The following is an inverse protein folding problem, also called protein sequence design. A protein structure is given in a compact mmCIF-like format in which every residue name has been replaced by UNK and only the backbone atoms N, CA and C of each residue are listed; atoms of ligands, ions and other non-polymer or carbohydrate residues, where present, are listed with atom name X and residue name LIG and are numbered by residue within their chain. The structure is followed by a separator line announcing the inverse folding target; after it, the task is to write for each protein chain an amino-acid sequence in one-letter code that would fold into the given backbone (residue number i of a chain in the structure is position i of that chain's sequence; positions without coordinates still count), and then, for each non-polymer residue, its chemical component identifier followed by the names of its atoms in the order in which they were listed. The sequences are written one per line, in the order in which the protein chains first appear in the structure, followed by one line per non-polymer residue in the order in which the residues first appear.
data_IF_057715881250
#
_entry.id   IF_057715881250
#
_cell.length_a   1.000
_cell.length_b   1.000
_cell.length_c   1.000
_cell.angle_alpha   90.00
_cell.angle_beta   90.00
_cell.angle_gamma   90.00
#
_symmetry.space_group_name_H-M   'P 1'
#
loop_
_entity.id
_entity.type
_entity.pdbx_description
1 polymer ?
#
# COMPACT_ATOMS: atom_id res chain seq x y z
N UNK A 1 2.66 20.97 27.87
CA UNK A 1 2.30 21.78 26.75
C UNK A 1 2.65 20.78 25.89
N UNK A 2 1.39 19.91 25.20
CA UNK A 2 1.75 18.87 23.96
C UNK A 2 0.77 19.74 22.62
N UNK A 3 1.76 20.22 21.46
CA UNK A 3 1.34 20.61 20.42
C UNK A 3 0.16 19.99 19.81
N UNK A 4 -0.64 20.61 19.41
CA UNK A 4 -2.17 20.18 18.83
C UNK A 4 -1.99 19.07 17.64
N UNK A 5 -0.93 19.19 17.25
CA UNK A 5 -0.06 18.99 16.18
C UNK A 5 0.88 17.55 15.95
N UNK A 6 1.05 17.06 17.30
CA UNK A 6 1.43 15.94 17.84
C UNK A 6 1.42 14.46 17.97
N UNK A 7 1.54 13.85 16.78
CA UNK A 7 1.69 12.25 16.24
C UNK A 7 2.45 11.42 16.70
N UNK A 8 1.93 10.54 17.31
CA UNK A 8 2.94 9.35 18.16
C UNK A 8 2.64 8.18 16.88
N UNK A 9 3.49 8.22 16.20
CA UNK A 9 4.07 7.00 15.43
C UNK A 9 4.52 5.79 16.06
N UNK A 10 3.82 4.50 16.04
CA UNK A 10 4.66 3.19 16.98
C UNK A 10 4.37 2.50 14.79
N UNK A 11 6.26 2.48 14.82
CA UNK A 11 6.76 1.72 13.53
C UNK A 11 6.95 -0.11 14.37
N UNK A 12 5.79 -0.67 13.90
CA UNK A 12 5.42 -2.16 14.14
C UNK A 12 5.63 -2.85 13.11
N UNK A 13 6.45 -2.33 11.76
CA UNK A 13 7.08 -2.92 10.81
C UNK A 13 7.97 -4.11 11.02
N UNK A 14 8.80 -4.23 12.07
CA UNK A 14 9.58 -5.31 12.96
C UNK A 14 9.07 -6.31 13.09
N UNK A 15 7.99 -6.02 13.59
CA UNK A 15 6.85 -6.90 13.99
C UNK A 15 5.81 -7.98 12.96
N UNK A 16 6.23 -7.36 12.07
CA UNK A 16 5.00 -7.77 11.04
C UNK A 16 5.99 -8.14 9.94
N UNK A 17 7.54 -7.95 9.89
CA UNK A 17 8.23 -8.26 8.81
C UNK A 17 9.21 -8.57 9.57
N UNK A 18 9.83 -9.84 10.34
CA UNK A 18 10.94 -10.35 11.10
C UNK A 18 12.10 -9.72 10.53
N UNK A 19 13.36 -9.18 11.14
CA UNK A 19 14.68 -9.11 10.16
C UNK A 19 14.86 -10.85 9.50
N UNK A 20 14.26 -11.68 10.02
CA UNK A 20 15.15 -12.89 9.53
C UNK A 20 13.95 -13.51 8.62
N UNK A 21 12.93 -13.17 8.20
CA UNK A 21 12.25 -13.18 7.53
C UNK A 21 11.80 -12.33 6.28
N UNK A 22 12.10 -12.41 5.33
CA UNK A 22 12.17 -11.39 4.21
C UNK A 22 10.59 -11.00 3.69
N UNK A 23 10.43 -10.02 3.26
CA UNK A 23 9.07 -9.74 2.29
C UNK A 23 9.15 -10.59 1.16
N UNK A 24 7.99 -11.25 1.27
CA UNK A 24 7.67 -12.23 -0.25
C UNK A 24 7.78 -11.42 -0.90
N UNK A 25 8.20 -11.06 -2.32
CA UNK A 25 7.96 -10.46 -3.29
C UNK A 25 7.29 -11.67 -4.40
N UNK A 26 6.38 -11.59 -5.33
CA UNK A 26 5.83 -12.50 -5.79
C UNK A 26 7.01 -12.87 -7.33
N UNK A 27 7.54 -13.90 -7.65
CA UNK A 27 8.21 -14.01 -9.10
C UNK A 27 7.99 -13.80 -9.98
N UNK A 28 6.42 -13.26 -10.34
CA UNK A 28 5.91 -12.74 -11.09
C UNK A 28 6.24 -11.11 -11.44
N UNK A 29 6.78 -10.29 -12.45
CA UNK A 29 6.03 -8.69 -12.83
C UNK A 29 4.52 -8.42 -11.95
N UNK A 30 4.59 -6.93 -11.23
CA UNK A 30 3.55 -6.61 -10.67
C UNK A 30 3.64 -5.13 -11.32
N UNK A 31 2.59 -4.73 -11.94
CA UNK A 31 2.35 -3.52 -12.88
C UNK A 31 1.14 -2.78 -12.89
N UNK A 32 1.15 -2.01 -12.70
CA UNK A 32 -0.54 -1.32 -12.29
C UNK A 32 -0.31 -0.11 -13.78
N UNK A 33 -1.38 0.16 -14.44
CA UNK A 33 -1.51 0.87 -15.37
C UNK A 33 -2.38 1.75 -15.63
N UNK A 34 -2.09 2.76 -15.19
CA UNK A 34 -2.51 4.44 -14.81
C UNK A 34 -3.19 5.03 -16.33
N UNK A 35 -4.72 5.17 -16.50
CA UNK A 35 -5.41 5.32 -17.36
C UNK A 35 -5.57 6.93 -17.34
N UNK A 36 -5.31 7.85 -17.85
CA UNK A 36 -5.42 9.08 -18.37
C UNK A 36 -7.43 9.50 -17.62
N UNK A 37 -7.19 10.53 -16.85
CA UNK A 37 -8.32 10.80 -16.49
C UNK A 37 -9.86 11.17 -17.02
N UNK A 38 -9.20 11.50 -18.67
CA UNK A 38 -10.32 11.36 -19.57
C UNK A 38 -11.10 10.34 -20.32
N UNK A 39 -10.01 9.01 -20.10
CA UNK A 39 -10.17 7.36 -19.94
C UNK A 39 -11.80 7.18 -18.96
N UNK A 40 -12.57 6.37 -19.96
CA UNK A 40 -13.76 5.59 -18.68
C UNK A 40 -12.81 4.50 -18.82
N UNK A 41 -12.75 4.35 -17.03
CA UNK A 41 -11.84 2.81 -16.45
C UNK A 41 -13.21 1.80 -17.05
N UNK A 42 -12.57 0.72 -16.74
CA UNK A 42 -12.83 -0.65 -17.63
C UNK A 42 -13.93 -1.09 -15.94
N UNK A 43 -14.29 -0.24 -15.12
CA UNK A 43 -14.94 -0.25 -14.08
C UNK A 43 -15.77 -1.93 -14.30
N UNK A 44 -15.63 -3.07 -13.51
CA UNK A 44 -16.63 -3.72 -13.13
C UNK A 44 -17.91 -3.05 -12.59
N UNK A 45 -19.21 -3.32 -12.87
CA UNK A 45 -20.23 -1.95 -11.88
C UNK A 45 -20.67 -1.94 -10.92
N UNK A 46 -19.62 -2.50 -9.81
CA UNK A 46 -19.88 -2.30 -8.12
C UNK A 46 -19.20 -0.66 -8.31
N UNK A 47 -19.57 0.34 -8.00
CA UNK A 47 -19.39 1.29 -7.25
C UNK A 47 -19.14 1.08 -5.72
N UNK A 48 -17.57 1.13 -5.58
CA UNK A 48 -17.63 1.11 -4.17
C UNK A 48 -17.93 2.79 -3.18
N UNK A 49 -18.14 2.35 -2.03
CA UNK A 49 -18.61 3.75 -1.62
C UNK A 49 -17.47 4.34 -1.34
N UNK A 50 -16.95 5.69 -1.53
CA UNK A 50 -15.52 5.98 -1.17
C UNK A 50 -16.35 7.55 0.23
N UNK A 51 -17.32 7.90 0.38
CA UNK A 51 -17.35 9.02 1.59
C UNK A 51 -19.03 8.24 2.05
N UNK A 52 -18.68 6.88 2.93
CA UNK A 52 -20.16 6.41 3.84
C UNK A 52 -20.26 7.61 4.78
N UNK A 53 -21.80 7.97 4.81
CA UNK A 53 -22.24 8.39 5.91
C UNK A 53 -21.65 8.71 7.22
N UNK A 54 -21.56 7.31 7.63
CA UNK A 54 -21.11 7.13 9.48
C UNK A 54 -19.82 7.26 9.05
N UNK A 55 -18.92 7.73 8.32
CA UNK A 55 -17.54 7.66 7.82
C UNK A 55 -16.45 8.62 9.06
N UNK A 56 -16.01 8.07 9.67
CA UNK A 56 -15.40 8.36 11.04
C UNK A 56 -13.65 8.77 10.78
N UNK A 57 -13.31 10.16 10.49
CA UNK A 57 -12.30 10.63 10.04
C UNK A 57 -11.26 10.53 10.82
N UNK A 58 -11.36 10.31 12.18
CA UNK A 58 -10.37 9.58 13.72
C UNK A 58 -9.54 8.45 12.83
N UNK A 59 -9.95 7.08 12.28
CA UNK A 59 -9.80 6.50 11.78
C UNK A 59 -9.31 6.58 10.19
N UNK A 60 -7.95 6.42 9.86
CA UNK A 60 -7.71 6.50 8.54
C UNK A 60 -7.12 5.16 8.50
N UNK A 61 -7.26 4.29 7.22
CA UNK A 61 -6.41 3.32 6.83
C UNK A 61 -5.59 4.02 5.51
N UNK A 62 -4.32 3.55 5.10
CA UNK A 62 -3.83 3.98 4.21
C UNK A 62 -3.19 2.82 3.82
N UNK A 63 -3.07 2.35 2.45
CA UNK A 63 -2.35 1.29 1.71
C UNK A 63 -1.43 1.39 0.88
N UNK A 64 -0.10 1.30 1.03
CA UNK A 64 1.02 0.86 -0.22
C UNK A 64 1.20 -0.11 -1.08
N UNK A 65 0.68 0.19 -1.96
CA UNK A 65 0.66 -0.77 -3.33
C UNK A 65 2.46 -0.56 -3.96
N UNK A 66 3.08 -1.86 -4.18
CA UNK A 66 4.27 -2.14 -4.95
C UNK A 66 4.35 -2.69 -5.98
N UNK A 67 4.46 -1.72 -7.04
CA UNK A 67 5.43 -2.44 -8.27
C UNK A 67 6.24 -3.04 -8.55
N UNK A 68 6.91 -4.20 -8.97
CA UNK A 68 8.09 -5.17 -9.49
C UNK A 68 8.31 -5.38 -10.08
N UNK A 69 9.52 -5.59 -10.91
CA UNK A 69 9.58 -6.36 -12.10
C UNK A 69 9.91 -7.65 -11.63
N UNK A 70 9.21 -8.21 -10.73
CA UNK A 70 9.41 -9.67 -10.30
C UNK A 70 10.98 -10.28 -9.55
N UNK A 71 10.35 -11.05 -8.75
CA UNK A 71 11.98 -11.58 -7.73
C UNK A 71 13.35 -11.99 -8.31
N UNK A 72 13.30 -12.56 -9.38
CA UNK A 72 13.86 -12.65 -10.31
C UNK A 72 14.98 -11.59 -10.57
N UNK A 73 14.43 -10.23 -11.52
CA UNK A 73 14.65 -9.45 -11.93
C UNK A 73 14.94 -8.04 -10.74
N UNK A 74 14.17 -8.40 -9.65
CA UNK A 74 15.30 -7.83 -8.36
C UNK A 74 16.41 -7.80 -8.09
N UNK A 75 16.46 -9.62 -7.59
CA UNK A 75 17.57 -10.26 -7.62
C UNK A 75 18.83 -9.56 -8.43
N UNK A 76 18.88 -9.88 -9.44
CA UNK A 76 19.85 -9.21 -10.72
C UNK A 76 19.66 -7.73 -10.93
N UNK A 77 18.70 -6.90 -10.55
CA UNK A 77 19.24 -5.72 -10.46
C UNK A 77 19.86 -5.41 -8.89
N UNK A 78 19.85 -5.85 -8.07
CA UNK A 78 20.44 -5.60 -6.45
C UNK A 78 21.69 -5.79 -6.54
N UNK A 79 22.31 -7.48 -7.45
CA UNK A 79 23.09 -7.88 -6.81
C UNK A 79 23.88 -8.77 -8.12
N UNK A 80 23.68 -8.45 -9.30
CA UNK A 80 24.14 -9.65 -10.38
C UNK A 80 23.60 -11.27 -10.14
N UNK A 81 23.11 -11.50 -9.34
CA UNK A 81 22.30 -12.73 -9.43
C UNK A 81 21.65 -13.48 -10.42
N UNK A 82 21.74 -14.44 -11.12
CA UNK A 82 21.38 -14.97 -12.24
C UNK A 82 20.58 -16.06 -11.42
N UNK A 83 20.08 -16.52 -12.91
CA UNK A 83 18.88 -18.05 -12.42
C UNK A 83 19.54 -19.22 -11.98
N UNK A 84 20.85 -19.72 -12.53
CA UNK A 84 21.40 -20.70 -11.95
C UNK A 84 22.54 -20.43 -11.07
N UNK A 85 22.65 -19.47 -10.19
CA UNK A 85 22.92 -18.80 -9.00
C UNK A 85 24.25 -18.47 -8.67
N UNK A 86 24.62 -18.23 -10.48
CA UNK A 86 26.03 -17.60 -10.72
C UNK A 86 25.69 -15.61 -10.76
N UNK A 87 26.89 -14.85 -10.26
CA UNK A 87 27.00 -13.83 -10.31
C UNK A 87 27.20 -12.88 -11.60
N UNK A 88 26.68 -12.41 -12.25
CA UNK A 88 26.74 -11.26 -13.67
C UNK A 88 27.94 -10.26 -13.29
N UNK A 89 29.02 -10.27 -13.42
CA UNK A 89 29.83 -9.04 -12.89
C UNK A 89 29.79 -7.79 -13.69
N UNK A 90 29.12 -7.78 -14.94
CA UNK A 90 28.98 -6.96 -15.92
C UNK A 90 27.97 -6.29 -15.64
N UNK A 91 26.91 -6.70 -14.60
CA UNK A 91 25.68 -5.94 -14.35
C UNK A 91 25.85 -5.09 -13.61
N UNK A 92 25.61 -3.66 -13.86
CA UNK A 92 25.20 -2.67 -12.44
C UNK A 92 24.53 -2.55 -11.79
N UNK A 93 24.76 -2.86 -10.34
CA UNK A 93 23.92 -2.78 -9.47
C UNK A 93 22.90 -1.56 -8.75
N UNK A 94 21.93 -1.75 -9.04
CA UNK A 94 20.65 -0.82 -8.63
C UNK A 94 20.47 -0.92 -7.20
N UNK A 95 20.46 0.09 -6.28
CA UNK A 95 19.38 -0.03 -5.13
C UNK A 95 18.03 -0.44 -5.38
N UNK A 96 17.45 -0.34 -3.91
CA UNK A 96 16.32 -1.56 -4.22
C UNK A 96 15.05 -0.31 -4.47
N UNK A 97 15.55 0.96 -4.14
CA UNK A 97 14.93 2.49 -4.26
C UNK A 97 14.18 2.74 -5.81
N UNK A 98 15.57 2.55 -6.73
CA UNK A 98 15.52 2.46 -8.34
C UNK A 98 14.75 1.12 -9.01
N UNK A 99 14.55 0.37 -8.02
CA UNK A 99 13.58 -1.52 -8.61
C UNK A 99 12.22 -1.30 -8.54
N UNK A 100 12.08 -1.19 -7.32
CA UNK A 100 10.62 -0.94 -6.72
C UNK A 100 9.73 0.36 -6.85
N UNK A 101 8.36 0.66 -7.08
CA UNK A 101 7.92 1.53 -7.09
C UNK A 101 6.32 1.69 -6.40
N UNK A 102 6.30 2.62 -5.88
CA UNK A 102 4.98 3.06 -5.24
C UNK A 102 3.79 3.08 -5.64
N UNK A 103 2.48 3.00 -5.99
CA UNK A 103 1.64 3.55 -6.31
C UNK A 103 1.17 4.89 -5.57
N UNK A 104 0.97 5.65 -5.50
CA UNK A 104 0.35 6.99 -5.34
C UNK A 104 -1.02 7.84 -5.70
N UNK A 105 -1.31 8.30 -4.93
CA UNK A 105 -2.48 9.27 -5.91
C UNK A 105 -1.14 10.70 -5.52
N UNK A 106 -2.22 11.82 -6.47
CA UNK A 106 -1.27 12.65 -6.62
C UNK A 106 -2.72 13.61 -6.44
N UNK A 107 -2.21 14.70 -5.62
CA UNK A 107 -2.95 16.10 -5.15
C UNK A 107 -2.46 17.69 -6.01
N UNK A 108 -2.87 17.99 -6.60
CA UNK A 108 -2.30 19.54 -7.21
C UNK A 108 -0.59 19.16 -7.63
N UNK A 109 -0.09 20.27 -7.68
CA UNK A 109 1.61 20.62 -7.97
C UNK A 109 2.00 20.03 -6.85
N UNK A 110 2.35 18.98 -7.25
CA UNK A 110 4.04 18.32 -6.24
C UNK A 110 3.52 17.50 -4.61
N UNK A 111 2.31 17.11 -4.66
CA UNK A 111 1.30 16.78 -3.83
C UNK A 111 1.55 14.60 -3.71
N UNK A 112 2.19 14.02 -2.81
CA UNK A 112 1.93 12.71 -3.02
C UNK A 112 0.74 12.44 -2.20
N UNK A 113 0.00 11.32 -2.06
CA UNK A 113 -1.09 11.04 -1.06
C UNK A 113 -0.94 9.06 -0.92
N UNK A 114 -0.73 8.94 0.06
CA UNK A 114 -1.19 7.63 0.29
C UNK A 114 -2.81 6.98 -0.05
N UNK A 115 -2.87 5.82 -1.16
CA UNK A 115 -4.02 5.56 -0.81
C UNK A 115 -4.79 5.25 0.03
N UNK A 116 -6.19 5.34 0.19
CA UNK A 116 -6.57 4.92 1.10
C UNK A 116 -7.86 6.38 1.80
N UNK A 117 -8.21 5.72 2.86
CA UNK A 117 -9.61 6.42 3.42
C UNK A 117 -10.44 6.11 4.84
N UNK A 118 -11.30 6.80 5.08
CA UNK A 118 -11.78 6.78 6.16
C UNK A 118 -12.30 5.40 6.93
N UNK A 119 -12.33 5.04 8.01
CA UNK A 119 -13.33 3.64 8.23
C UNK A 119 -14.98 4.04 8.10
N UNK A 120 -15.57 3.01 7.86
CA UNK A 120 -16.99 3.02 8.52
C UNK A 120 -17.50 2.38 9.20
N UNK A 121 -18.07 1.75 10.28
CA UNK A 121 -18.56 1.29 11.03
C UNK A 121 -19.61 0.29 10.26
N UNK A 122 -20.46 0.56 9.34
CA UNK A 122 -21.70 0.20 9.03
C UNK A 122 -20.83 -0.92 7.60
N UNK A 123 -20.09 -0.52 6.88
CA UNK A 123 -18.91 -1.36 5.75
C UNK A 123 -18.07 -2.19 6.12
N UNK A 124 -17.46 -1.72 6.98
CA UNK A 124 -15.85 -2.30 7.16
C UNK A 124 -15.89 -3.31 8.78
N UNK A 125 -17.03 -3.26 9.18
CA UNK A 125 -16.97 -3.63 10.63
C UNK A 125 -16.82 -2.72 12.11
N UNK A 126 -17.43 -2.96 13.31
CA UNK A 126 -17.65 -2.31 14.51
C UNK A 126 -16.27 -1.79 14.90
N UNK A 127 -14.83 -2.05 15.18
CA UNK A 127 -13.83 -1.94 16.08
C UNK A 127 -12.83 -1.51 14.49
N UNK A 128 -12.72 -0.16 14.78
CA UNK A 128 -11.50 0.02 13.87
C UNK A 128 -10.29 -0.08 13.85
N UNK A 129 -9.95 -0.86 15.16
CA UNK A 129 -8.61 -1.74 15.34
C UNK A 129 -8.51 -3.24 15.34
N UNK A 130 -9.89 -3.51 14.62
CA UNK A 130 -9.48 -5.41 14.32
C UNK A 130 -9.11 -5.25 13.18
N UNK A 131 -8.15 -6.34 12.87
CA UNK A 131 -7.48 -6.50 11.38
C UNK A 131 -8.04 -6.45 10.51
N UNK A 132 -9.18 -7.55 10.60
CA UNK A 132 -10.22 -7.46 9.58
C UNK A 132 -11.07 -6.87 9.17
N UNK A 133 -11.40 -5.66 10.11
CA UNK A 133 -12.27 -3.99 9.66
C UNK A 133 -10.89 -3.54 9.14
N UNK A 134 -9.80 -3.60 9.26
CA UNK A 134 -8.69 -2.62 8.62
C UNK A 134 -8.20 -2.91 7.33
N UNK A 135 -8.39 -4.52 6.82
CA UNK A 135 -7.87 -4.93 5.43
C UNK A 135 -9.33 -4.66 5.02
N UNK A 136 -10.57 -4.52 5.30
CA UNK A 136 -11.85 -4.24 4.28
C UNK A 136 -11.70 -2.71 4.61
N UNK A 137 -11.84 -1.84 5.08
CA UNK A 137 -11.43 -0.23 4.89
C UNK A 137 -10.25 -0.25 4.10
N UNK A 138 -9.33 -1.00 3.87
CA UNK A 138 -8.36 -0.46 2.63
C UNK A 138 -8.80 -1.46 1.69
N UNK A 139 -9.12 -2.55 1.34
CA UNK A 139 -9.94 -2.68 0.09
C UNK A 139 -11.13 -1.69 -0.35
N UNK A 140 -12.15 -1.56 0.66
CA UNK A 140 -12.74 -0.49 0.29
C UNK A 140 -12.44 0.72 -0.51
N UNK A 141 -11.46 1.19 0.50
CA UNK A 141 -10.77 2.44 0.17
C UNK A 141 -10.39 2.66 -1.45
N UNK A 142 -9.09 1.71 -1.33
CA UNK A 142 -8.71 1.79 -2.71
C UNK A 142 -9.86 1.22 -3.86
N UNK A 143 -10.67 0.37 -3.79
CA UNK A 143 -11.22 -0.17 -5.15
C UNK A 143 -11.78 1.47 -5.58
N UNK A 144 -12.80 1.96 -4.27
CA UNK A 144 -13.13 3.68 -4.24
C UNK A 144 -11.98 4.39 -4.78
N UNK A 145 -11.47 4.50 -4.69
CA UNK A 145 -10.19 5.57 -5.42
C UNK A 145 -9.52 5.12 -6.67
N UNK A 146 -8.95 4.14 -6.59
CA UNK A 146 -7.84 3.74 -7.89
C UNK A 146 -8.95 2.54 -8.42
N UNK A 147 -9.94 2.16 -8.59
CA UNK A 147 -10.89 0.85 -9.17
C UNK A 147 -10.19 -0.44 -9.11
N UNK A 148 -9.26 -0.34 -8.09
CA UNK A 148 -8.70 -1.53 -7.57
C UNK A 148 -8.86 -2.53 -6.95
N UNK A 149 -9.77 -4.00 -6.72
CA UNK A 149 -10.19 -4.89 -6.07
C UNK A 149 -8.84 -5.43 -5.70
N UNK A 150 -9.19 -5.10 -4.04
CA UNK A 150 -7.73 -5.97 -3.59
C UNK A 150 -8.58 -7.23 -2.54
N UNK A 151 -9.68 -7.47 -2.52
CA UNK A 151 -10.14 -8.67 -1.97
C UNK A 151 -10.15 -10.08 -2.37
N UNK A 152 -8.63 -10.47 -3.07
CA UNK A 152 -7.90 -11.40 -3.24
C UNK A 152 -6.97 -11.73 -2.62
N UNK A 153 -6.38 -10.59 -2.51
CA UNK A 153 -4.91 -10.02 -1.35
C UNK A 153 -5.14 -10.85 -0.24
N UNK A 154 -4.36 -12.31 -0.42
CA UNK A 154 -4.24 -13.22 0.67
C UNK A 154 -3.15 -12.83 1.92
N UNK A 155 -2.62 -11.51 1.55
CA UNK A 155 -0.98 -11.52 3.02
C UNK A 155 -1.65 -9.59 3.02
N UNK A 156 -1.51 -9.23 4.05
CA UNK A 156 -1.64 -8.03 4.38
C UNK A 156 -0.33 -7.71 5.58
N UNK A 157 0.62 -6.99 5.58
CA UNK A 157 1.91 -6.10 6.06
C UNK A 157 1.53 -4.95 6.92
N UNK A 158 1.75 -4.78 8.46
CA UNK A 158 1.45 -3.38 8.83
C UNK A 158 2.57 -2.86 9.27
N UNK A 159 3.19 -1.74 8.38
CA UNK A 159 3.88 -0.96 8.02
C UNK A 159 4.08 -0.17 9.95
N UNK A 160 2.91 1.11 10.39
CA UNK A 160 3.36 1.43 11.14
C UNK A 160 1.43 2.14 11.37
N UNK A 161 1.38 2.63 12.83
CA UNK A 161 0.13 2.91 13.40
C UNK A 161 0.86 4.77 13.74
N UNK A 162 -0.35 5.33 13.14
CA UNK A 162 -0.44 6.86 13.99
C UNK A 162 -1.22 7.38 14.37
N UNK A 163 -1.19 7.71 15.44
CA UNK A 163 -1.88 7.91 16.70
C UNK A 163 -2.14 9.62 16.74
N UNK A 164 -2.53 10.51 16.57
CA UNK A 164 -2.56 12.01 16.90
C UNK A 164 -3.77 12.31 18.44
N UNK A 165 -3.06 12.88 19.07
CA UNK A 165 -3.66 13.10 19.95
C UNK A 165 -3.85 14.45 20.04
N UNK A 166 -5.48 14.64 20.31
CA UNK A 166 -6.46 15.39 19.93
C UNK A 166 -6.13 15.93 21.54
N UNK A 167 -5.77 17.19 21.68
CA UNK A 167 -5.78 17.70 23.14
C UNK A 167 -7.56 18.65 23.41
#
# INVERSE_FOLDING_TARGET
YIPSDFIRCNFDWTTSIPLGIPIKFSSHPINFHVLHKDIDAPMDGESSVENPSDADYRFLVKVMLISHPGLMSIRRKLSGLMADGSIDESTETQPLTKTIQLLVGHRGKGEYMCIGGPWSPSLDGKNPLDPVTLVKTAIRTAKAMTGLNLAECSKWYVLCFFNVKMS
#
